data_IF_748810886333
#
_entry.id   IF_748810886333
#
_cell.length_a   1.000
_cell.length_b   1.000
_cell.length_c   1.000
_cell.angle_alpha   90.00
_cell.angle_beta   90.00
_cell.angle_gamma   90.00
#
_symmetry.space_group_name_H-M   'P 1'
#
loop_
_entity.id
_entity.type
_entity.pdbx_description
1 polymer ?
#
# COMPACT_ATOMS: atom_id res chain seq x y z
N UNK A 1 -9.65 -9.23 -8.27
CA UNK A 1 -8.97 -9.65 -9.48
C UNK A 1 -9.64 -9.48 -10.64
N UNK A 2 -11.07 -10.26 -10.85
CA UNK A 2 -12.07 -9.31 -12.11
C UNK A 2 -12.24 -8.62 -12.54
N UNK A 3 -11.61 -7.10 -11.66
CA UNK A 3 -11.94 -5.76 -12.54
C UNK A 3 -10.77 -5.07 -13.34
N UNK A 4 -9.27 -6.38 -13.64
CA UNK A 4 -8.71 -5.55 -14.24
C UNK A 4 -8.91 -6.59 -15.58
N UNK A 5 -8.32 -5.92 -16.76
CA UNK A 5 -8.49 -6.71 -17.83
C UNK A 5 -6.85 -7.27 -18.00
N UNK A 6 -6.99 -8.85 -17.42
CA UNK A 6 -6.20 -9.85 -17.46
C UNK A 6 -5.42 -10.05 -18.72
N UNK A 7 -6.65 -10.47 -19.48
CA UNK A 7 -5.74 -10.53 -21.08
C UNK A 7 -4.56 -9.65 -21.82
N UNK A 8 -5.13 -8.16 -21.59
CA UNK A 8 -4.17 -7.01 -21.79
C UNK A 8 -3.11 -6.90 -21.40
N UNK A 9 -3.03 -7.33 -19.71
CA UNK A 9 -2.27 -7.17 -18.95
C UNK A 9 -1.16 -8.10 -19.73
N UNK A 10 -1.55 -10.04 -19.56
CA UNK A 10 -0.25 -10.74 -19.84
C UNK A 10 -0.18 -10.46 -21.16
N UNK A 11 -0.80 -9.96 -22.13
CA UNK A 11 -0.21 -9.42 -23.35
C UNK A 11 0.63 -8.70 -23.05
N UNK A 12 0.61 -7.15 -22.73
CA UNK A 12 1.83 -6.47 -22.46
C UNK A 12 2.77 -6.55 -21.54
N UNK A 13 2.52 -7.17 -20.54
CA UNK A 13 4.39 -7.82 -20.26
C UNK A 13 4.49 -9.15 -20.83
N UNK A 14 4.06 -10.21 -21.86
CA UNK A 14 4.88 -10.91 -22.87
C UNK A 14 5.67 -10.03 -23.87
N UNK A 15 4.62 -8.96 -24.74
CA UNK A 15 5.40 -8.17 -25.48
C UNK A 15 6.46 -7.25 -24.96
N UNK A 16 6.35 -6.75 -23.87
CA UNK A 16 7.47 -6.15 -23.18
C UNK A 16 8.59 -7.01 -22.99
N UNK A 17 8.42 -8.15 -22.00
CA UNK A 17 9.40 -9.03 -21.76
C UNK A 17 10.25 -9.96 -23.25
N UNK A 18 9.36 -9.36 -24.28
CA UNK A 18 10.04 -9.67 -25.99
C UNK A 18 11.04 -8.97 -26.50
N UNK A 19 10.76 -7.65 -25.60
CA UNK A 19 11.17 -5.85 -26.16
C UNK A 19 10.72 -5.79 -27.35
N UNK A 20 9.10 -5.41 -26.91
CA UNK A 20 8.17 -5.26 -27.99
C UNK A 20 8.43 -3.61 -27.18
N UNK A 21 7.83 -2.85 -28.01
CA UNK A 21 6.76 -1.41 -27.77
C UNK A 21 5.50 -1.86 -27.71
N UNK A 22 5.21 -1.33 -26.31
CA UNK A 22 3.83 -1.00 -25.96
C UNK A 22 3.31 0.00 -25.41
N UNK A 23 2.19 0.31 -25.95
CA UNK A 23 1.31 1.45 -25.05
C UNK A 23 0.55 1.28 -24.35
N UNK A 24 0.90 1.80 -22.65
CA UNK A 24 0.33 1.17 -21.37
C UNK A 24 -0.88 2.06 -21.54
N UNK A 25 -2.17 1.30 -20.50
CA UNK A 25 -3.49 2.14 -20.72
C UNK A 25 -2.81 3.10 -19.12
N UNK A 26 -3.55 3.67 -19.60
CA UNK A 26 -3.79 5.11 -18.06
C UNK A 26 -5.05 4.89 -17.66
N UNK A 27 -5.15 4.68 -16.10
CA UNK A 27 -6.45 5.05 -15.95
C UNK A 27 -6.74 6.31 -14.89
N UNK A 28 -7.92 6.93 -15.85
CA UNK A 28 -7.90 8.77 -15.26
C UNK A 28 -8.79 8.25 -14.17
N UNK A 29 -8.75 8.72 -13.04
CA UNK A 29 -9.45 8.63 -11.57
C UNK A 29 -10.55 9.75 -11.98
N UNK A 30 -10.19 10.72 -12.16
CA UNK A 30 -11.08 12.04 -12.66
C UNK A 30 -12.34 11.55 -13.34
N UNK A 31 -12.34 10.44 -14.40
CA UNK A 31 -13.64 10.91 -15.46
C UNK A 31 -13.38 8.92 -15.19
N UNK A 32 -12.89 8.43 -14.48
CA UNK A 32 -13.17 6.63 -14.19
C UNK A 32 -12.85 6.26 -15.48
N UNK A 33 -12.34 6.53 -16.41
CA UNK A 33 -11.95 5.48 -17.73
C UNK A 33 -10.54 5.47 -17.84
N UNK A 34 -10.41 4.65 -18.85
CA UNK A 34 -9.44 4.26 -19.51
C UNK A 34 -8.76 4.98 -20.42
N UNK A 35 -7.38 5.28 -20.34
CA UNK A 35 -7.62 6.35 -21.55
C UNK A 35 -5.74 5.89 -21.81
N UNK A 36 -5.03 6.23 -22.98
CA UNK A 36 -4.00 6.37 -23.97
C UNK A 36 -2.46 6.76 -22.73
N UNK A 37 -1.94 5.92 -22.36
CA UNK A 37 -0.51 6.47 -21.45
C UNK A 37 0.48 6.06 -22.41
N UNK A 38 1.78 5.91 -22.27
CA UNK A 38 2.98 6.44 -22.49
C UNK A 38 2.92 4.79 -23.24
N UNK A 39 3.89 5.14 -24.57
CA UNK A 39 4.48 3.84 -25.47
C UNK A 39 6.10 3.71 -24.53
N UNK A 40 5.89 2.33 -24.33
CA UNK A 40 7.08 2.08 -23.52
C UNK A 40 7.96 0.46 -24.24
N UNK A 41 9.48 0.56 -24.04
CA UNK A 41 9.84 -0.91 -24.62
C UNK A 41 11.10 -1.24 -23.87
N UNK A 42 11.25 -2.52 -23.25
CA UNK A 42 12.25 -2.82 -22.50
C UNK A 42 13.47 -3.01 -22.74
N UNK A 43 14.54 -2.47 -22.82
CA UNK A 43 15.65 -3.66 -23.01
C UNK A 43 16.42 -4.58 -22.10
N UNK A 44 17.60 -5.68 -22.61
CA UNK A 44 17.66 -6.51 -21.54
C UNK A 44 17.96 -5.78 -19.88
N UNK A 45 18.47 -5.11 -19.56
CA UNK A 45 19.02 -3.84 -18.73
C UNK A 45 17.82 -3.74 -18.00
N UNK A 46 16.49 -3.62 -18.46
CA UNK A 46 15.55 -2.95 -17.75
C UNK A 46 14.84 -4.42 -16.34
N UNK A 47 14.35 -3.69 -15.57
CA UNK A 47 13.98 -4.49 -14.52
C UNK A 47 12.15 -4.39 -14.70
N UNK A 48 11.49 -4.96 -14.91
CA UNK A 48 9.72 -4.75 -14.61
C UNK A 48 9.55 -5.29 -12.71
N UNK A 49 8.74 -3.40 -12.34
CA UNK A 49 8.22 -3.87 -10.77
C UNK A 49 7.00 -3.71 -11.32
N UNK A 50 5.85 -4.56 -10.78
CA UNK A 50 4.28 -4.40 -10.91
C UNK A 50 4.45 -4.56 -9.78
N UNK A 51 3.31 -3.30 -8.95
CA UNK A 51 2.80 -3.28 -7.99
C UNK A 51 1.35 -3.37 -7.60
N UNK A 52 0.76 -4.03 -6.27
CA UNK A 52 -0.64 -3.67 -6.48
C UNK A 52 -1.12 -5.06 -5.81
N UNK A 53 -2.31 -4.90 -4.88
CA UNK A 53 -2.77 -5.84 -4.08
C UNK A 53 -2.64 -7.09 -4.57
N UNK A 54 -2.98 -7.41 -5.64
CA UNK A 54 -3.61 -8.72 -6.58
C UNK A 54 -1.91 -9.60 -6.78
N UNK A 55 -0.66 -8.72 -6.56
CA UNK A 55 0.45 -9.23 -7.08
C UNK A 55 1.11 -10.83 -6.63
N UNK A 56 0.52 -11.43 -5.42
CA UNK A 56 1.02 -13.09 -5.44
C UNK A 56 -0.25 -13.63 -6.22
N UNK A 57 -1.43 -13.23 -6.60
CA UNK A 57 -2.73 -14.05 -7.48
C UNK A 57 -1.97 -14.79 -8.61
N UNK A 58 -2.04 -16.12 -8.87
CA UNK A 58 -0.98 -16.41 -9.59
C UNK A 58 -1.54 -16.11 -11.06
N UNK A 59 -2.98 -15.73 -11.02
CA UNK A 59 -4.20 -15.46 -11.96
C UNK A 59 -3.91 -14.27 -12.64
N UNK A 60 -2.77 -13.41 -11.89
CA UNK A 60 -2.49 -12.08 -12.31
C UNK A 60 -1.63 -12.14 -13.70
N UNK A 61 -0.87 -13.14 -13.64
CA UNK A 61 0.44 -13.47 -14.53
C UNK A 61 0.75 -14.58 -15.48
N UNK A 62 -1.15 -15.46 -15.82
CA UNK A 62 -0.96 -16.62 -16.05
C UNK A 62 0.10 -17.06 -16.80
N UNK A 63 -0.08 -16.12 -18.12
CA UNK A 63 0.16 -16.53 -19.14
C UNK A 63 1.97 -15.93 -19.23
N UNK A 64 2.71 -15.75 -17.64
CA UNK A 64 4.16 -15.49 -17.86
C UNK A 64 5.16 -16.58 -17.45
N UNK A 65 5.85 -16.56 -17.85
CA UNK A 65 6.88 -17.74 -17.84
C UNK A 65 7.41 -17.51 -16.11
N UNK A 66 6.71 -18.82 -15.03
CA UNK A 66 6.54 -18.57 -13.90
C UNK A 66 8.42 -17.78 -13.07
N UNK A 67 9.51 -18.55 -13.92
CA UNK A 67 11.30 -18.83 -13.98
C UNK A 67 11.20 -16.96 -14.20
N UNK A 68 10.62 -16.47 -15.06
CA UNK A 68 10.62 -14.98 -14.65
C UNK A 68 9.97 -14.04 -13.71
N UNK A 69 9.19 -14.35 -12.64
CA UNK A 69 8.63 -13.85 -12.07
C UNK A 69 8.82 -13.89 -10.53
N UNK A 70 9.64 -12.96 -10.06
CA UNK A 70 9.91 -12.53 -8.59
C UNK A 70 8.53 -12.03 -7.89
N UNK A 71 8.29 -12.56 -6.93
CA UNK A 71 6.69 -12.69 -5.75
C UNK A 71 7.80 -11.72 -4.52
N UNK A 72 7.14 -10.60 -4.28
CA UNK A 72 7.20 -9.35 -2.89
C UNK A 72 6.20 -9.70 -2.50
N UNK A 73 5.67 -9.91 -1.02
CA UNK A 73 5.21 -9.83 -0.21
C UNK A 73 5.28 -8.55 0.87
N UNK A 74 4.74 -7.68 0.71
CA UNK A 74 5.20 -6.34 1.52
C UNK A 74 3.84 -6.32 2.70
N UNK A 75 4.00 -6.48 4.11
CA UNK A 75 3.31 -6.85 5.34
C UNK A 75 3.90 -5.91 6.49
N UNK A 76 2.67 -5.45 7.15
CA UNK A 76 2.84 -4.65 8.56
C UNK A 76 2.82 -5.70 9.39
N UNK A 77 3.58 -6.58 10.02
CA UNK A 77 3.86 -7.73 10.77
C UNK A 77 4.30 -6.97 11.95
N UNK A 78 3.25 -6.84 12.72
CA UNK A 78 3.87 -6.52 14.13
C UNK A 78 3.38 -7.65 14.84
N UNK A 79 5.02 -7.56 15.82
CA UNK A 79 5.28 -8.99 16.56
C UNK A 79 5.68 -8.65 17.65
N UNK A 80 5.39 -6.85 18.13
CA UNK A 80 5.36 -6.54 19.72
C UNK A 80 3.78 -7.07 20.13
N UNK A 81 3.97 -7.57 21.65
CA UNK A 81 2.85 -7.22 22.18
C UNK A 81 3.18 -6.15 23.52
N UNK A 82 1.89 -5.71 23.87
CA UNK A 82 1.61 -4.66 25.13
C UNK A 82 2.08 -5.46 26.10
N UNK A 83 1.35 -6.48 26.50
CA UNK A 83 2.19 -7.12 27.59
C UNK A 83 1.96 -8.23 27.27
N UNK A 84 2.36 -9.56 28.38
CA UNK A 84 2.58 -11.09 27.94
C UNK A 84 1.44 -11.74 27.49
N UNK A 85 0.13 -10.97 27.54
CA UNK A 85 -1.27 -11.49 27.14
C UNK A 85 -1.73 -10.76 26.12
N UNK A 86 -1.34 -9.58 25.88
CA UNK A 86 -2.15 -8.58 25.00
C UNK A 86 -1.02 -8.38 23.75
N UNK A 87 -1.68 -8.64 22.30
CA UNK A 87 -0.70 -9.02 20.95
C UNK A 87 -1.04 -7.68 20.49
N UNK A 88 -0.28 -6.30 19.74
CA UNK A 88 -0.62 -5.74 19.24
C UNK A 88 -1.26 -6.19 17.66
N UNK A 89 -2.83 -6.05 18.04
CA UNK A 89 -3.34 -6.27 16.64
C UNK A 89 -2.86 -5.84 15.16
N UNK A 90 -1.75 -6.56 14.12
CA UNK A 90 -2.00 -6.00 13.07
C UNK A 90 -2.71 -5.62 12.48
N UNK A 91 -3.96 -5.94 12.45
CA UNK A 91 -5.72 -4.96 11.43
C UNK A 91 -5.50 -3.92 12.27
N UNK A 92 -4.77 -3.18 13.27
CA UNK A 92 -5.19 -2.02 13.88
C UNK A 92 -4.04 -1.34 13.47
N UNK A 93 -3.25 -1.77 13.62
CA UNK A 93 -2.13 -1.23 13.01
C UNK A 93 -1.92 -0.23 11.58
N UNK A 94 -2.28 -1.69 10.78
CA UNK A 94 -2.74 -1.39 9.22
C UNK A 94 -4.16 -0.08 8.96
N UNK A 95 -4.92 -0.67 10.22
CA UNK A 95 -5.89 0.59 10.17
C UNK A 95 -5.78 1.97 10.32
N UNK A 96 -4.98 2.07 10.96
CA UNK A 96 -4.09 3.45 11.61
C UNK A 96 -3.46 4.20 10.34
N UNK A 97 -2.41 3.38 9.77
CA UNK A 97 -1.87 3.70 8.86
C UNK A 97 -2.78 4.07 7.36
N UNK A 98 -3.76 3.60 7.21
CA UNK A 98 -4.59 3.86 6.16
C UNK A 98 -5.66 4.99 6.63
N UNK A 99 -5.76 4.94 7.75
CA UNK A 99 -6.44 6.06 8.22
C UNK A 99 -5.58 7.38 8.21
N UNK A 100 -4.32 7.46 8.55
CA UNK A 100 -3.55 8.74 8.69
C UNK A 100 -3.35 8.88 6.99
N UNK A 101 -2.73 8.02 6.09
CA UNK A 101 -2.82 8.05 4.67
C UNK A 101 -3.84 8.80 3.73
N UNK A 102 -4.91 8.15 3.93
CA UNK A 102 -5.76 8.36 2.98
C UNK A 102 -6.49 9.87 3.86
N UNK A 103 -6.00 10.41 5.03
CA UNK A 103 -6.43 11.32 5.19
C UNK A 103 -5.63 12.42 4.68
N UNK A 104 -4.36 12.55 4.85
CA UNK A 104 -3.24 13.08 4.40
C UNK A 104 -3.31 13.72 2.95
N UNK A 105 -3.25 11.88 1.89
CA UNK A 105 -3.11 12.53 0.89
C UNK A 105 -4.02 11.96 -0.19
N UNK A 106 -5.51 11.86 0.53
CA UNK A 106 -7.02 11.49 -0.65
C UNK A 106 -7.71 12.59 0.01
N UNK A 107 -7.65 13.32 1.21
CA UNK A 107 -8.54 13.79 1.88
C UNK A 107 -9.85 12.94 2.45
N UNK A 108 -9.85 11.89 2.12
CA UNK A 108 -11.32 11.57 3.32
C UNK A 108 -11.45 11.51 4.32
N UNK A 109 -11.79 11.74 5.04
CA UNK A 109 -12.56 11.82 6.13
C UNK A 109 -12.56 10.61 6.71
N UNK A 110 -12.20 10.59 8.36
CA UNK A 110 -12.21 9.17 8.94
C UNK A 110 -13.10 8.45 9.28
N UNK A 111 -14.35 8.83 8.99
CA UNK A 111 -15.73 7.71 8.90
C UNK A 111 -15.12 7.44 7.47
N UNK A 112 -15.50 7.84 6.60
CA UNK A 112 -15.30 7.08 5.21
C UNK A 112 -14.19 5.81 5.23
N UNK A 113 -13.08 6.39 5.91
CA UNK A 113 -11.77 5.03 5.85
C UNK A 113 -12.37 3.94 6.92
N UNK A 114 -13.14 4.39 8.06
CA UNK A 114 -13.31 3.43 8.98
C UNK A 114 -15.16 2.22 8.47
N UNK A 115 -15.61 3.65 7.69
CA UNK A 115 -16.72 2.73 7.38
C UNK A 115 -16.04 1.84 6.08
N UNK A 116 -15.73 2.10 5.26
CA UNK A 116 -15.03 0.97 4.47
C UNK A 116 -14.54 -0.27 4.69
N UNK A 117 -13.58 -0.03 6.17
CA UNK A 117 -12.87 -1.20 6.64
C UNK A 117 -13.05 -2.45 6.63
N UNK A 118 -14.37 -2.91 6.92
CA UNK A 118 -15.07 -4.10 6.72
C UNK A 118 -15.12 -4.63 5.30
N UNK A 119 -15.06 -3.81 4.43
CA UNK A 119 -14.99 -4.20 3.03
C UNK A 119 -14.29 -4.63 2.40
N UNK A 120 -12.98 -3.72 2.93
CA UNK A 120 -11.60 -3.81 2.49
C UNK A 120 -10.57 -5.69 3.17
N UNK A 121 -11.11 -5.91 4.38
CA UNK A 121 -11.06 -6.93 4.86
C UNK A 121 -11.43 -7.97 4.25
N UNK A 122 -12.93 -7.90 3.97
CA UNK A 122 -13.77 -8.92 3.28
C UNK A 122 -12.88 -9.26 1.77
N UNK A 123 -12.54 -8.04 1.07
CA UNK A 123 -11.45 -8.26 -0.16
C UNK A 123 -10.26 -9.10 0.12
N UNK A 124 -9.42 -8.74 1.21
CA UNK A 124 -8.04 -9.26 1.77
C UNK A 124 -8.17 -10.40 2.06
N UNK A 125 -9.14 -11.09 2.64
CA UNK A 125 -9.76 -12.37 2.96
C UNK A 125 -9.86 -13.49 1.74
N UNK A 126 -10.34 -12.41 0.80
CA UNK A 126 -10.70 -13.47 -0.61
C UNK A 126 -10.22 -13.18 -1.10
N UNK A 127 -9.14 -12.52 -1.59
CA UNK A 127 -8.27 -11.84 -2.57
C UNK A 127 -6.88 -11.87 -2.66
N UNK A 128 -6.10 -11.79 -1.26
CA UNK A 128 -4.94 -11.53 -0.74
C UNK A 128 -4.14 -12.64 -0.10
N UNK A 129 -5.28 -12.63 1.35
CA UNK A 129 -4.10 -13.46 2.08
C UNK A 129 -4.22 -14.99 2.16
N UNK A 130 -5.24 -15.69 0.95
CA UNK A 130 -5.19 -17.02 0.27
C UNK A 130 -3.62 -17.13 -0.40
N UNK A 131 -2.94 -16.29 -1.07
CA UNK A 131 -2.00 -16.25 -1.70
C UNK A 131 -0.44 -16.05 -1.29
N UNK A 132 -0.74 -15.34 -0.08
CA UNK A 132 0.71 -14.92 0.56
C UNK A 132 2.11 -15.66 0.67
N UNK A 133 1.18 -17.47 0.69
CA UNK A 133 2.58 -18.34 0.62
C UNK A 133 3.13 -18.26 -0.98
N UNK A 134 2.76 -17.56 -1.63
CA UNK A 134 3.03 -17.68 -3.26
C UNK A 134 4.20 -16.65 -3.39
N UNK A 135 4.98 -15.98 -1.96
CA UNK A 135 5.87 -14.94 -2.32
C UNK A 135 6.92 -15.90 -1.92
N UNK A 136 8.47 -14.99 -2.61
CA UNK A 136 9.50 -15.32 -2.95
C UNK A 136 9.89 -15.01 -1.48
N UNK A 137 9.81 -13.66 -1.41
CA UNK A 137 10.27 -12.67 -0.47
C UNK A 137 9.12 -12.30 0.68
N UNK A 138 9.17 -12.57 1.82
CA UNK A 138 8.52 -11.13 2.73
C UNK A 138 8.93 -10.28 3.19
N UNK A 139 8.42 -9.48 3.14
CA UNK A 139 9.60 -7.72 3.45
C UNK A 139 8.17 -7.16 4.53
N UNK A 140 8.44 -7.18 6.34
CA UNK A 140 8.01 -7.15 7.17
C UNK A 140 8.38 -5.38 7.27
N UNK A 141 7.31 -4.55 6.82
CA UNK A 141 7.37 -2.96 7.02
C UNK A 141 6.88 -2.74 8.48
N UNK A 142 6.98 -3.33 9.34
CA UNK A 142 6.34 -2.74 10.50
C UNK A 142 7.56 -2.06 11.20
N UNK A 143 7.71 -0.66 11.97
CA UNK A 143 8.28 -0.46 12.56
C UNK A 143 7.78 -0.09 14.55
N UNK A 144 8.86 -0.85 15.29
CA UNK A 144 8.46 -0.62 16.47
C UNK A 144 8.24 0.54 16.89
N UNK A 145 8.44 1.81 16.34
CA UNK A 145 7.93 3.69 17.28
C UNK A 145 6.98 3.82 16.63
N UNK A 146 6.29 3.17 15.49
CA UNK A 146 5.33 3.38 14.24
C UNK A 146 4.14 4.12 15.50
N UNK A 147 3.84 3.75 16.28
CA UNK A 147 2.17 4.03 16.60
C UNK A 147 2.34 5.23 17.71
N UNK A 148 3.68 5.45 17.78
CA UNK A 148 4.06 6.60 18.80
C UNK A 148 4.11 7.97 17.58
N UNK A 149 4.52 7.48 16.70
CA UNK A 149 4.24 8.82 15.35
C UNK A 149 3.11 8.68 14.58
N UNK A 150 2.64 8.08 14.89
CA UNK A 150 0.98 8.28 14.30
C UNK A 150 0.53 8.48 14.99
N UNK A 151 -0.03 8.60 16.52
CA UNK A 151 -0.95 8.88 16.95
C UNK A 151 -1.14 10.12 17.17
N UNK A 152 -0.14 11.03 16.99
CA UNK A 152 -0.24 13.10 16.91
C UNK A 152 -1.21 13.22 15.83
N UNK A 153 -1.04 12.15 14.86
CA UNK A 153 -2.00 12.17 13.51
C UNK A 153 -3.45 11.42 13.26
N UNK A 154 -3.31 10.23 14.12
CA UNK A 154 -4.62 9.92 14.09
C UNK A 154 -5.61 10.35 15.27
N UNK A 155 -5.38 10.75 16.50
CA UNK A 155 -6.14 10.94 17.40
C UNK A 155 -7.10 12.01 17.12
N UNK A 156 -6.63 13.27 16.24
CA UNK A 156 -7.57 14.27 15.94
C UNK A 156 -8.75 13.48 15.08
N UNK A 157 -7.79 12.68 14.47
CA UNK A 157 -8.93 11.94 13.33
C UNK A 157 -10.17 11.83 13.78
N UNK A 158 -9.85 10.56 14.96
CA UNK A 158 -10.97 9.34 15.90
C UNK A 158 -11.55 10.52 16.55
N UNK A 159 -11.14 11.16 16.76
CA UNK A 159 -11.97 12.59 17.61
C UNK A 159 -13.04 13.53 17.03
N UNK A 160 -13.03 13.54 15.88
CA UNK A 160 -13.86 14.02 14.49
C UNK A 160 -15.16 13.00 14.42
N UNK A 161 -14.94 11.69 14.46
CA UNK A 161 -16.09 10.75 14.28
C UNK A 161 -17.47 11.39 14.27
N UNK A 162 -18.45 10.94 13.83
CA UNK A 162 -19.84 11.52 14.43
C UNK A 162 -20.64 10.73 15.32
N UNK A 163 -20.84 11.38 16.46
CA UNK A 163 -21.32 10.90 17.82
C UNK A 163 -22.54 9.94 17.25
N UNK A 164 -22.67 9.06 18.43
CA UNK A 164 -23.38 8.41 18.97
C UNK A 164 -23.82 7.47 17.37
N UNK A 165 -22.56 6.63 16.90
CA UNK A 165 -22.40 6.11 16.00
C UNK A 165 -21.96 4.31 15.93
N UNK A 166 -21.71 3.98 15.42
CA UNK A 166 -20.66 2.72 15.55
C UNK A 166 -19.31 3.14 15.12
N UNK A 167 -19.31 4.01 14.47
CA UNK A 167 -17.82 4.22 14.02
C UNK A 167 -16.98 5.05 15.10
N UNK A 168 -18.02 6.39 16.28
CA UNK A 168 -17.53 6.70 17.20
C UNK A 168 -17.24 5.49 18.25
N UNK A 169 -17.71 4.24 18.68
CA UNK A 169 -17.24 3.18 19.59
C UNK A 169 -16.37 2.50 19.18
N UNK A 170 -15.91 2.39 17.42
CA UNK A 170 -14.41 2.15 16.86
C UNK A 170 -13.31 2.71 17.17
N UNK A 171 -13.69 4.21 17.21
CA UNK A 171 -12.94 5.52 17.23
C UNK A 171 -12.12 5.59 18.68
N UNK A 172 -13.18 5.35 19.78
CA UNK A 172 -13.22 5.28 21.49
C UNK A 172 -12.15 4.10 21.36
N UNK A 173 -12.12 2.92 20.52
CA UNK A 173 -11.51 1.64 20.83
C UNK A 173 -10.44 1.63 20.58
N UNK A 174 -9.70 2.65 19.34
CA UNK A 174 -8.90 2.50 18.45
C UNK A 174 -8.17 4.04 19.57
N UNK A 175 -8.79 4.67 20.24
CA UNK A 175 -8.28 6.04 20.89
C UNK A 175 -7.46 5.40 22.14
N UNK A 176 -8.39 4.25 22.74
CA UNK A 176 -7.64 3.65 24.35
C UNK A 176 -6.98 2.41 23.50
N UNK A 177 -6.46 1.84 22.55
CA UNK A 177 -5.32 1.37 22.20
C UNK A 177 -4.41 2.38 22.08
N UNK A 178 -4.46 3.35 21.39
CA UNK A 178 -2.84 4.54 21.08
C UNK A 178 -2.94 5.13 22.33
N UNK A 179 -3.91 5.33 23.43
CA UNK A 179 -3.65 5.39 24.62
C UNK A 179 -1.89 4.77 25.75
N UNK A 180 -1.77 3.44 24.89
CA UNK A 180 -1.10 2.61 25.56
C UNK A 180 0.35 3.47 24.61
N UNK A 181 1.08 3.80 23.92
CA UNK A 181 1.71 4.33 23.42
C UNK A 181 2.23 6.00 23.59
N UNK A 182 3.67 5.92 24.33
CA UNK A 182 3.81 7.67 24.17
C UNK A 182 3.96 8.01 23.17
N UNK A 183 3.80 9.38 22.60
CA UNK A 183 4.07 10.42 21.64
C UNK A 183 5.08 10.81 21.50
N UNK A 184 5.84 10.38 20.28
CA UNK A 184 7.12 11.22 20.10
C UNK A 184 6.85 12.70 19.80
N UNK A 185 6.95 14.06 20.11
CA UNK A 185 6.65 15.13 19.99
C UNK A 185 7.44 15.58 18.41
N UNK A 186 8.87 15.55 18.44
CA UNK A 186 9.66 15.81 17.63
C UNK A 186 9.76 14.52 16.44
N UNK A 187 9.20 13.64 15.51
CA UNK A 187 9.14 12.54 15.04
C UNK A 187 9.76 13.42 13.39
N UNK A 188 9.45 14.26 13.21
CA UNK A 188 10.57 15.01 12.31
C UNK A 188 12.33 14.99 12.07
N UNK A 189 12.58 15.29 13.74
CA UNK A 189 14.07 15.10 13.55
C UNK A 189 14.76 13.52 14.00
N UNK A 190 13.70 12.57 14.73
CA UNK A 190 14.11 11.35 14.78
C UNK A 190 13.97 10.11 13.65
N UNK A 191 12.75 10.63 12.85
CA UNK A 191 12.05 9.57 11.55
C UNK A 191 13.98 9.83 10.59
N UNK A 192 14.43 9.01 10.03
CA UNK A 192 14.88 8.63 9.02
C UNK A 192 14.20 9.30 7.71
N UNK A 193 14.74 10.29 6.87
CA UNK A 193 14.30 10.78 5.51
C UNK A 193 13.74 9.93 4.61
N UNK A 194 14.25 9.11 5.04
CA UNK A 194 14.72 7.65 3.83
C UNK A 194 13.63 6.56 4.83
N UNK A 195 13.26 6.42 5.45
CA UNK A 195 12.35 5.61 6.49
C UNK A 195 10.98 5.30 5.93
N UNK A 196 10.60 4.54 5.25
CA UNK A 196 8.79 4.02 5.15
C UNK A 196 7.76 4.63 5.93
N UNK A 197 7.85 5.18 7.05
CA UNK A 197 6.87 6.28 8.16
C UNK A 197 6.82 7.23 7.53
N UNK A 198 7.87 7.86 6.51
CA UNK A 198 7.66 9.33 5.70
C UNK A 198 6.60 9.39 4.69
N UNK A 199 5.78 8.46 4.02
CA UNK A 199 4.89 7.97 3.63
C UNK A 199 3.70 8.98 4.43
N UNK A 200 3.46 8.31 5.71
CA UNK A 200 2.41 8.56 6.60
C UNK A 200 3.10 10.32 7.23
N UNK A 201 4.06 10.50 7.35
CA UNK A 201 4.44 11.97 8.28
C UNK A 201 4.98 13.30 7.27
N UNK A 202 5.07 12.07 6.13
CA UNK A 202 5.52 13.79 5.32
C UNK A 202 7.29 13.90 5.36
N UNK A 203 8.25 14.21 4.04
CA UNK A 203 9.60 14.77 4.24
C UNK A 203 10.05 13.24 3.84
N UNK A 204 9.68 12.55 3.00
CA UNK A 204 10.75 11.43 2.44
C UNK A 204 11.39 11.99 1.34
N UNK A 205 12.78 11.60 1.64
CA UNK A 205 13.69 11.94 -0.19
C UNK A 205 13.39 11.13 -1.14
N UNK A 206 12.67 10.11 -0.55
CA UNK A 206 12.43 8.95 -2.05
C UNK A 206 10.73 9.33 -2.93
N UNK A 207 9.95 10.90 -2.35
CA UNK A 207 9.29 10.85 -2.76
C UNK A 207 9.16 11.16 -4.24
N UNK A 208 9.71 11.83 -5.06
CA UNK A 208 9.95 11.98 -6.28
C UNK A 208 11.37 11.11 -6.90
N UNK A 209 12.08 10.57 -6.06
CA UNK A 209 12.94 9.15 -6.38
C UNK A 209 12.40 8.93 -7.72
N UNK A 210 13.19 8.56 -8.65
CA UNK A 210 12.76 8.11 -9.65
C UNK A 210 14.15 6.48 -9.81
N UNK A 211 13.91 5.89 -9.25
CA UNK A 211 15.30 4.60 -9.58
C UNK A 211 15.84 4.80 -11.15
N UNK A 212 16.83 5.79 -11.43
CA UNK A 212 17.51 5.38 -12.42
C UNK A 212 17.99 6.51 -13.13
N UNK A 213 17.97 7.67 -12.45
CA UNK A 213 18.39 8.67 -13.12
C UNK A 213 19.64 9.85 -12.88
N UNK A 214 20.34 10.57 -13.53
CA UNK A 214 19.64 11.34 -14.70
C UNK A 214 20.35 10.90 -16.12
N UNK A 215 19.01 10.57 -17.17
CA UNK A 215 19.57 10.38 -18.24
C UNK A 215 18.80 9.48 -19.03
N UNK A 216 18.73 8.58 -19.04
CA UNK A 216 17.99 7.66 -19.47
C UNK A 216 16.53 6.38 -18.85
N UNK A 217 15.57 6.18 -19.52
CA UNK A 217 14.33 5.94 -19.33
C UNK A 217 14.27 4.57 -18.46
N UNK A 218 13.47 4.65 -17.70
CA UNK A 218 12.69 3.50 -16.93
C UNK A 218 11.16 3.27 -16.95
N UNK A 219 10.38 2.25 -17.39
CA UNK A 219 9.34 2.47 -17.43
C UNK A 219 8.40 1.36 -15.90
N UNK A 220 7.53 2.28 -15.49
CA UNK A 220 7.03 1.74 -14.28
C UNK A 220 5.70 1.63 -14.70
N UNK A 221 5.34 0.37 -14.42
CA UNK A 221 3.87 0.30 -14.61
C UNK A 221 3.10 -0.32 -13.46
N UNK A 222 2.01 0.94 -13.17
CA UNK A 222 0.79 0.66 -11.95
C UNK A 222 0.31 -0.02 -12.55
N UNK A 223 -0.13 -1.30 -12.15
CA UNK A 223 -0.96 -1.87 -12.72
C UNK A 223 -2.64 -1.32 -11.85
N UNK A 224 -2.63 -0.79 -10.54
CA UNK A 224 -3.42 -0.79 -9.52
C UNK A 224 -3.41 0.65 -9.30
N UNK A 225 -3.46 1.71 -9.80
CA UNK A 225 -3.44 3.41 -9.91
C UNK A 225 -4.66 3.19 -8.43
N UNK A 226 -3.27 3.66 -7.37
CA UNK A 226 -4.03 3.94 -6.28
C UNK A 226 -3.54 5.45 -5.93
#
# INVERSE_FOLDING_TARGET
LHALDLGLFNQHLNALMAGESVTLPHFNFHTGTRERGETVRLTGSHILIVEGIHGLNPELVRDVDPDRVFRMYVSCLTQLNIDRHNRIPTTDVRLLRRLVRDNQYRGYAAAETLGRWQSVRRGEKRWIFPYQENADVMFNSALVYELSVLRPLAEPLLRQLPPATSLEIEGKRLLSFLSWFEIIHDAEEFVPNNSILREFTGGSILRDYVPGHPGQEGAFIDPVGA
#
